data_IF_972372366581
#
_entry.id   IF_972372366581
#
_cell.length_a   1.000
_cell.length_b   1.000
_cell.length_c   1.000
_cell.angle_alpha   90.00
_cell.angle_beta   90.00
_cell.angle_gamma   90.00
#
_symmetry.space_group_name_H-M   'P 1'
#
loop_
_entity.id
_entity.type
_entity.pdbx_description
1 polymer ?
#
# COMPACT_ATOMS: atom_id res chain seq x y z
N UNK A 1 0.04 18.21 15.27
CA UNK A 1 -0.20 16.73 15.64
C UNK A 1 -0.42 16.28 13.98
N UNK A 2 -0.82 16.83 13.20
CA UNK A 2 -1.04 16.29 11.70
C UNK A 2 0.48 15.98 11.57
N UNK A 3 1.50 16.70 11.58
CA UNK A 3 2.72 16.34 10.98
C UNK A 3 3.11 14.77 11.04
N UNK A 4 3.09 14.57 12.88
CA UNK A 4 2.78 13.18 13.30
C UNK A 4 2.73 12.08 12.57
N UNK A 5 1.06 12.20 12.26
CA UNK A 5 0.56 10.90 11.42
C UNK A 5 0.89 11.01 10.31
N UNK A 6 1.07 12.09 9.61
CA UNK A 6 1.36 12.49 8.01
C UNK A 6 3.08 11.40 7.86
N UNK A 7 3.53 11.81 8.46
CA UNK A 7 5.13 11.24 8.84
C UNK A 7 4.90 10.12 9.37
N UNK A 8 4.43 9.36 10.23
CA UNK A 8 3.55 7.90 10.28
C UNK A 8 3.25 6.95 8.86
N UNK A 9 2.00 8.03 8.38
CA UNK A 9 1.55 7.25 7.36
C UNK A 9 2.94 7.05 5.94
N UNK A 10 3.18 7.87 5.80
CA UNK A 10 4.66 8.15 4.62
C UNK A 10 5.70 6.85 5.19
N UNK A 11 6.18 6.43 6.29
CA UNK A 11 6.92 5.37 6.69
C UNK A 11 5.93 3.98 6.60
N UNK A 12 4.61 4.07 6.92
CA UNK A 12 3.94 3.28 6.44
C UNK A 12 3.78 2.47 4.76
N UNK A 13 3.60 3.86 4.41
CA UNK A 13 3.36 3.47 2.64
C UNK A 13 4.75 3.23 2.19
N UNK A 14 5.91 3.49 2.65
CA UNK A 14 7.28 2.77 2.35
C UNK A 14 7.36 1.62 2.75
N UNK A 15 6.97 1.00 3.74
CA UNK A 15 7.14 -0.37 4.33
C UNK A 15 5.97 -0.93 3.22
N UNK A 16 5.21 -1.05 3.01
CA UNK A 16 3.99 -1.26 2.06
C UNK A 16 4.43 -1.27 0.65
N UNK A 17 5.34 -0.41 0.07
CA UNK A 17 5.67 0.04 -1.37
C UNK A 17 6.66 -1.61 -0.93
N UNK A 18 7.80 -1.60 0.03
CA UNK A 18 8.90 -2.31 -0.02
C UNK A 18 8.35 -3.84 -0.48
N UNK A 19 7.35 -3.91 0.78
CA UNK A 19 6.98 -5.41 0.53
C UNK A 19 6.22 -5.86 -0.82
N UNK A 20 5.25 -4.63 -1.47
CA UNK A 20 4.91 -5.07 -3.08
C UNK A 20 6.21 -5.32 -4.19
N UNK A 21 7.43 -4.16 -3.70
CA UNK A 21 8.62 -5.06 -5.13
C UNK A 21 8.89 -6.31 -4.82
N UNK A 22 9.20 -6.33 -3.08
CA UNK A 22 9.25 -7.88 -2.37
C UNK A 22 8.74 -9.26 -3.49
N UNK A 23 7.10 -9.06 -3.92
CA UNK A 23 5.99 -9.44 -4.09
C UNK A 23 6.58 -9.45 -5.53
N UNK A 24 6.99 -8.81 -6.60
CA UNK A 24 7.29 -8.70 -7.83
C UNK A 24 8.61 -9.47 -8.12
N UNK A 25 9.61 -9.45 -6.94
CA UNK A 25 10.67 -9.93 -7.19
C UNK A 25 10.73 -11.26 -7.29
N UNK A 26 9.67 -12.09 -6.30
CA UNK A 26 9.48 -13.50 -6.11
C UNK A 26 8.72 -13.79 -7.31
N UNK A 27 7.33 -13.01 -8.05
CA UNK A 27 6.34 -13.57 -8.44
C UNK A 27 6.43 -13.02 -9.62
N UNK A 28 7.17 -12.10 -10.35
CA UNK A 28 7.39 -11.70 -11.44
C UNK A 28 6.55 -11.10 -12.03
N UNK A 29 6.24 -10.15 -11.11
CA UNK A 29 4.75 -9.01 -10.89
C UNK A 29 4.56 -8.42 -9.94
N UNK A 30 3.86 -7.18 -9.56
CA UNK A 30 3.37 -6.77 -8.66
C UNK A 30 1.33 -7.07 -8.10
N UNK A 31 1.17 -7.04 -7.05
CA UNK A 31 -0.19 -7.85 -7.20
C UNK A 31 -1.16 -6.54 -8.20
N UNK A 32 -2.47 -7.44 -8.86
CA UNK A 32 -2.83 -6.40 -9.42
C UNK A 32 -4.16 -5.85 -9.11
N UNK A 33 -4.59 -5.21 -9.48
CA UNK A 33 -5.87 -4.11 -8.62
C UNK A 33 -6.64 -5.08 -7.76
N UNK A 34 -7.29 -5.94 -8.33
CA UNK A 34 -8.36 -7.36 -7.75
C UNK A 34 -7.62 -7.53 -6.91
N UNK A 35 -6.26 -8.14 -6.88
CA UNK A 35 -5.67 -8.45 -5.81
C UNK A 35 -5.30 -8.00 -4.00
N UNK A 36 -4.91 -6.34 -4.48
CA UNK A 36 -4.93 -5.54 -3.48
C UNK A 36 -3.66 -5.34 -2.49
N UNK A 37 -3.40 -4.98 -1.70
CA UNK A 37 -2.86 -5.03 -0.58
C UNK A 37 -2.45 -6.18 -0.26
N UNK A 38 -3.81 -6.81 0.27
CA UNK A 38 -4.28 -8.20 0.64
C UNK A 38 -3.22 -9.06 0.28
N UNK A 39 -2.68 -9.24 -0.90
CA UNK A 39 -1.55 -9.98 -1.35
C UNK A 39 -0.33 -9.97 -0.77
N UNK A 40 -0.08 -9.07 0.19
CA UNK A 40 1.07 -9.18 0.84
C UNK A 40 1.08 -9.57 2.00
N UNK A 41 -0.14 -10.41 2.43
CA UNK A 41 -0.92 -10.81 3.53
C UNK A 41 -0.91 -12.32 3.73
N UNK A 42 -1.40 -12.60 2.44
CA UNK A 42 -1.94 -13.91 2.26
C UNK A 42 -1.90 -14.10 0.90
N UNK A 43 -1.85 -15.66 0.41
CA UNK A 43 -2.16 -16.13 -0.97
C UNK A 43 -3.22 -15.31 -1.49
N UNK A 44 -3.22 -14.59 -2.66
CA UNK A 44 -4.81 -14.55 -3.19
C UNK A 44 -5.03 -15.61 -4.01
N UNK A 45 -6.64 -15.06 -3.82
CA UNK A 45 -7.36 -16.24 -5.09
C UNK A 45 -7.70 -15.79 -6.46
N UNK A 46 -7.70 -14.43 -6.69
CA UNK A 46 -7.61 -13.96 -7.75
C UNK A 46 -6.29 -14.48 -8.61
N UNK A 47 -6.79 -14.55 -9.78
CA UNK A 47 -5.40 -14.86 -10.92
C UNK A 47 -4.65 -13.29 -11.27
N UNK A 48 -3.49 -13.41 -11.70
CA UNK A 48 -2.79 -14.56 -11.32
C UNK A 48 -2.29 -15.15 -9.92
N UNK A 49 -2.33 -16.11 -9.78
CA UNK A 49 -2.45 -16.85 -8.51
C UNK A 49 -0.69 -17.37 -8.09
N UNK A 50 0.27 -16.63 -7.48
CA UNK A 50 1.91 -17.01 -7.25
C UNK A 50 1.35 -18.51 -6.66
N UNK A 51 3.03 -18.60 -7.20
CA UNK A 51 3.23 -19.97 -7.02
C UNK A 51 4.54 -20.20 -6.03
N UNK A 52 4.48 -20.68 -4.58
CA UNK A 52 5.04 -21.02 -3.74
C UNK A 52 5.11 -19.73 -2.99
N UNK A 53 4.22 -19.28 -2.63
CA UNK A 53 3.57 -18.05 -1.57
C UNK A 53 4.58 -18.17 -0.23
N UNK A 54 4.90 -17.59 0.20
CA UNK A 54 5.41 -17.72 1.45
C UNK A 54 4.92 -17.80 2.62
N UNK A 55 4.94 -18.52 3.64
CA UNK A 55 3.73 -18.74 4.74
C UNK A 55 3.04 -17.31 5.41
N UNK A 56 4.42 -16.80 5.67
CA UNK A 56 4.39 -15.84 6.88
C UNK A 56 3.96 -14.19 5.80
N UNK A 57 3.29 -14.37 4.56
CA UNK A 57 3.65 -12.93 3.78
C UNK A 57 4.75 -12.08 3.66
N UNK A 58 4.44 -11.30 2.92
CA UNK A 58 5.80 -9.54 2.94
C UNK A 58 5.57 -9.10 3.80
N UNK A 59 4.22 -8.79 4.74
CA UNK A 59 4.44 -8.06 5.73
C UNK A 59 4.54 -9.22 7.45
N UNK A 60 5.03 -8.34 8.12
CA UNK A 60 5.49 -8.67 9.43
C UNK A 60 4.29 -9.19 10.47
N UNK A 61 2.80 -8.63 10.10
CA UNK A 61 1.51 -9.16 10.24
C UNK A 61 0.62 -9.87 9.22
N UNK A 62 -0.25 -10.21 9.95
CA UNK A 62 -1.13 -11.20 9.14
C UNK A 62 -2.25 -10.18 8.74
N UNK A 63 -2.49 -9.09 8.82
CA UNK A 63 -3.63 -8.24 8.32
C UNK A 63 -2.52 -6.74 7.86
N UNK A 64 -3.29 -5.86 6.54
CA UNK A 64 -2.60 -4.74 6.01
C UNK A 64 -3.15 -3.94 7.41
N UNK A 65 -1.99 -3.17 7.98
CA UNK A 65 -2.54 -1.87 9.00
C UNK A 65 -2.71 -0.93 7.82
N UNK A 66 -3.63 -0.62 8.79
CA UNK A 66 -4.74 0.87 8.71
C UNK A 66 -3.68 2.08 8.43
N UNK A 67 -4.18 3.37 8.15
CA UNK A 67 -3.35 4.64 7.93
C UNK A 67 -3.44 4.67 9.72
N UNK A 68 -3.26 6.27 10.06
CA UNK A 68 -2.71 6.40 11.27
C UNK A 68 -4.13 7.75 11.74
N UNK A 69 -5.11 7.86 10.51
CA UNK A 69 -6.58 7.70 10.86
C UNK A 69 -7.86 6.59 10.79
N UNK A 70 -6.89 5.36 11.01
CA UNK A 70 -7.51 4.03 10.96
C UNK A 70 -8.81 4.26 9.67
N UNK A 71 -7.77 5.00 8.53
CA UNK A 71 -8.70 4.47 7.36
C UNK A 71 -7.71 2.90 6.37
N UNK A 72 -8.66 2.92 6.02
CA UNK A 72 -7.50 1.80 4.61
C UNK A 72 -6.42 2.38 3.76
N UNK A 73 -5.19 2.39 3.27
CA UNK A 73 -4.75 2.57 2.22
C UNK A 73 -5.32 2.03 0.93
N UNK A 74 -5.13 2.95 0.12
CA UNK A 74 -5.66 2.92 -1.10
C UNK A 74 -4.20 2.20 -1.92
N UNK A 75 -5.09 1.24 -2.84
CA UNK A 75 -3.46 0.37 -4.04
C UNK A 75 -4.36 0.60 -4.75
N UNK A 76 -3.42 1.62 -6.07
CA UNK A 76 -3.78 1.70 -7.46
C UNK A 76 -2.83 1.07 -8.69
N UNK A 77 -3.12 -0.13 -9.11
CA UNK A 77 -1.85 -0.27 -10.07
C UNK A 77 -2.95 -0.81 -11.50
N UNK A 78 -2.42 0.20 -12.24
CA UNK A 78 -1.23 1.37 -12.02
C UNK A 78 -1.15 2.45 -11.37
N UNK A 79 -0.56 3.24 -11.04
CA UNK A 79 -0.41 3.95 -10.29
C UNK A 79 -1.25 5.33 -11.34
N UNK A 80 -1.70 6.69 -10.24
CA UNK A 80 -2.18 8.16 -11.29
C UNK A 80 -1.63 8.30 -12.24
N UNK A 81 -0.09 8.62 -12.20
CA UNK A 81 0.92 9.05 -12.95
C UNK A 81 1.36 7.94 -13.50
N UNK A 82 0.95 6.36 -13.62
CA UNK A 82 1.10 5.34 -14.49
C UNK A 82 2.47 5.17 -14.15
N UNK A 83 2.64 4.54 -13.24
CA UNK A 83 3.53 4.33 -12.28
C UNK A 83 2.99 2.57 -11.99
N UNK A 84 4.21 1.91 -11.63
CA UNK A 84 3.75 0.66 -11.86
C UNK A 84 2.83 0.41 -10.86
N UNK A 85 3.00 0.82 -9.57
CA UNK A 85 1.75 1.23 -8.40
C UNK A 85 1.67 1.95 -8.11
N UNK A 86 1.10 2.37 -7.17
CA UNK A 86 0.77 3.43 -6.03
C UNK A 86 0.12 3.12 -4.91
N UNK A 87 0.66 3.28 -3.73
CA UNK A 87 0.22 3.43 -2.19
C UNK A 87 -0.20 4.31 -1.84
N UNK A 88 -1.08 5.36 -1.13
CA UNK A 88 -1.82 6.48 -0.84
C UNK A 88 -2.65 6.42 0.60
N UNK A 89 -2.90 7.42 1.70
CA UNK A 89 -3.80 7.52 2.23
C UNK A 89 -4.61 8.77 1.77
N UNK A 90 -5.89 9.04 1.89
CA UNK A 90 -6.55 10.25 1.95
C UNK A 90 -6.55 11.22 3.09
N UNK A 91 -5.62 10.51 4.64
CA UNK A 91 -4.96 11.99 5.12
C UNK A 91 -6.46 11.61 6.15
N UNK A 92 -6.69 12.60 7.08
CA UNK A 92 -7.39 13.02 8.09
C UNK A 92 -9.12 12.61 7.78
N UNK A 93 -9.57 13.15 6.64
CA UNK A 93 -11.18 13.34 6.16
C UNK A 93 -10.80 12.15 5.26
N UNK A 94 -10.17 11.31 5.00
CA UNK A 94 -10.16 10.12 4.01
C UNK A 94 -10.80 10.42 2.94
N UNK A 95 -10.92 11.61 2.16
CA UNK A 95 -11.26 12.46 0.66
C UNK A 95 -10.30 12.66 0.27
N UNK A 96 -10.20 12.06 -1.35
CA UNK A 96 -9.00 13.01 -2.16
C UNK A 96 -8.66 14.38 -1.70
N UNK A 97 -7.35 14.75 -2.21
CA UNK A 97 -7.12 16.00 -1.87
C UNK A 97 -7.12 16.54 -0.63
N UNK A 98 -7.17 17.92 -0.17
CA UNK A 98 -7.23 18.45 1.32
C UNK A 98 -5.86 19.11 0.98
N UNK A 99 -5.86 19.53 2.37
CA UNK A 99 -4.71 20.00 2.69
C UNK A 99 -4.06 19.99 4.27
N UNK A 100 -2.86 20.48 4.76
CA UNK A 100 -2.40 19.80 6.13
C UNK A 100 -2.82 18.61 6.94
N UNK A 101 -3.43 18.12 7.47
CA UNK A 101 -3.41 17.00 8.44
C UNK A 101 -4.53 16.27 7.27
N UNK A 102 -5.36 16.74 6.17
CA UNK A 102 -6.38 16.15 5.20
C UNK A 102 -5.51 15.58 3.35
N UNK A 103 -4.47 16.36 3.84
CA UNK A 103 -3.48 16.00 2.62
C UNK A 103 -3.32 14.78 2.41
N UNK A 104 -3.55 14.24 1.16
CA UNK A 104 -3.11 12.56 0.50
C UNK A 104 -1.41 12.56 0.67
N UNK A 105 -1.35 11.74 1.10
CA UNK A 105 0.14 10.76 1.16
C UNK A 105 0.05 9.90 0.36
N UNK A 106 1.06 9.46 -0.48
CA UNK A 106 1.40 8.84 -1.44
C UNK A 106 2.93 8.31 -1.42
N UNK A 107 2.53 7.12 -2.13
CA UNK A 107 4.15 6.66 -2.56
C UNK A 107 4.93 7.18 -3.84
N UNK A 108 3.76 8.13 -4.64
CA UNK A 108 4.37 8.63 -5.27
C UNK A 108 4.80 10.46 -4.95
N UNK A 109 4.72 10.59 -3.70
CA UNK A 109 4.95 11.98 -3.21
C UNK A 109 6.21 12.01 -2.14
N UNK A 110 6.21 10.57 -1.66
CA UNK A 110 7.20 10.89 -0.92
C UNK A 110 8.90 10.66 -1.35
N UNK A 111 9.10 11.45 -0.99
CA UNK A 111 10.95 12.13 -0.91
C UNK A 111 11.96 11.06 0.19
#
# INVERSE_FOLDING_TARGET
IGMGSQAAAKAQIQVLSSAATTYRMAHGRYPTQQQGLEALVRKPAQEPIPENYPDSGYLSGRTVPTDPWKNAYIYLCPGRQNEPFEILSYGADNEPGGSGADADVSSSFVD
#
